data_IF_448349193282
#
_entry.id   IF_448349193282
#
_cell.length_a   1.000
_cell.length_b   1.000
_cell.length_c   1.000
_cell.angle_alpha   90.00
_cell.angle_beta   90.00
_cell.angle_gamma   90.00
#
_symmetry.space_group_name_H-M   'P 1'
#
loop_
_entity.id
_entity.type
_entity.pdbx_description
1 polymer ?
#
# COMPACT_ATOMS: atom_id res chain seq x y z
N UNK A 1 22.97 -14.12 5.27
CA UNK A 1 21.94 -12.56 5.40
C UNK A 1 21.42 -12.32 4.12
N UNK A 2 21.65 -13.34 2.95
CA UNK A 2 20.81 -12.83 1.52
C UNK A 2 19.01 -13.12 1.75
N UNK A 3 18.66 -14.26 2.39
CA UNK A 3 17.39 -14.79 1.65
C UNK A 3 16.12 -13.68 2.59
N UNK A 4 16.37 -13.38 3.78
CA UNK A 4 15.96 -12.36 4.61
C UNK A 4 15.36 -11.18 3.52
N UNK A 5 16.11 -10.46 3.38
CA UNK A 5 16.83 -9.40 2.75
C UNK A 5 16.09 -9.39 1.12
N UNK A 6 16.15 -11.02 0.93
CA UNK A 6 15.16 -10.94 -0.62
C UNK A 6 14.04 -10.96 0.05
N UNK A 7 13.40 -11.52 0.72
CA UNK A 7 12.11 -11.65 1.46
C UNK A 7 11.78 -10.57 1.74
N UNK A 8 12.05 -9.56 2.60
CA UNK A 8 11.50 -8.04 2.34
C UNK A 8 11.17 -7.44 1.53
N UNK A 9 12.19 -7.50 0.40
CA UNK A 9 12.10 -6.97 -1.04
C UNK A 9 11.05 -7.25 -2.28
N UNK A 10 10.97 -8.74 -1.84
CA UNK A 10 9.82 -9.00 -2.77
C UNK A 10 7.56 -8.72 -1.33
N UNK A 11 8.16 -8.48 -0.31
CA UNK A 11 7.09 -8.18 0.48
C UNK A 11 6.97 -6.84 -0.07
N UNK A 12 8.03 -5.47 -0.04
CA UNK A 12 7.74 -4.58 -0.61
C UNK A 12 7.30 -3.84 -1.29
N UNK A 13 7.81 -4.94 -2.56
CA UNK A 13 7.36 -4.89 -4.24
C UNK A 13 5.52 -5.36 -4.05
N UNK A 14 4.97 -6.76 -3.50
CA UNK A 14 3.65 -7.11 -3.20
C UNK A 14 3.19 -5.63 -2.82
N UNK A 15 3.43 -5.18 -1.63
CA UNK A 15 2.65 -4.18 -0.99
C UNK A 15 2.30 -2.66 -1.94
N UNK A 16 3.45 -2.19 -2.47
CA UNK A 16 3.58 -1.40 -3.53
C UNK A 16 2.46 -1.46 -5.20
N UNK A 17 2.50 -2.87 -5.17
CA UNK A 17 1.43 -3.14 -6.28
C UNK A 17 -0.01 -2.99 -5.50
N UNK A 18 -0.03 -3.65 -4.37
CA UNK A 18 -1.64 -3.63 -3.81
C UNK A 18 -2.06 -1.93 -3.84
N UNK A 19 -1.14 -1.55 -3.37
CA UNK A 19 -1.60 0.18 -2.54
C UNK A 19 -1.89 0.83 -4.41
N UNK A 20 -1.01 0.28 -5.46
CA UNK A 20 -1.70 1.38 -6.78
C UNK A 20 -2.96 0.64 -7.16
N UNK A 21 -2.82 -0.57 -7.24
CA UNK A 21 -4.23 -0.94 -7.18
C UNK A 21 -5.38 -0.21 -6.55
N UNK A 22 -5.24 -0.37 -5.62
CA UNK A 22 -6.11 0.18 -4.53
C UNK A 22 -6.05 1.84 -4.78
N UNK A 23 -5.72 2.12 -5.41
CA UNK A 23 -5.65 3.81 -5.46
C UNK A 23 -6.38 3.77 -6.93
N UNK A 24 -5.79 3.44 -7.60
CA UNK A 24 -6.56 3.28 -9.44
C UNK A 24 -7.98 3.02 -9.01
N UNK A 25 -8.54 2.06 -7.91
CA UNK A 25 -9.81 1.77 -7.69
C UNK A 25 -10.63 3.02 -7.14
N UNK A 26 -9.76 3.44 -5.83
CA UNK A 26 -10.27 4.73 -5.16
C UNK A 26 -10.43 6.09 -5.76
N UNK A 27 -9.46 6.16 -6.96
CA UNK A 27 -9.55 7.26 -7.68
C UNK A 27 -10.70 7.33 -9.23
N UNK A 28 -11.40 5.53 -9.03
CA UNK A 28 -12.26 5.17 -10.28
C UNK A 28 -13.80 5.66 -9.19
N UNK A 29 -13.99 5.08 -8.68
CA UNK A 29 -15.00 5.07 -7.18
C UNK A 29 -15.52 6.58 -6.82
N UNK A 30 -14.46 7.28 -6.57
CA UNK A 30 -14.31 8.96 -5.90
C UNK A 30 -14.96 9.72 -7.30
N UNK A 31 -14.63 9.64 -8.62
CA UNK A 31 -15.65 10.02 -9.59
C UNK A 31 -16.82 10.23 -9.83
N UNK A 32 -17.66 9.15 -8.58
CA UNK A 32 -19.19 9.30 -8.47
C UNK A 32 -19.64 10.02 -7.26
N UNK A 33 -19.64 11.02 -7.13
CA UNK A 33 -19.83 11.22 -5.52
C UNK A 33 -20.99 11.24 -4.51
N UNK A 34 -21.76 10.20 -5.43
CA UNK A 34 -22.71 9.00 -4.77
C UNK A 34 -22.06 7.68 -4.25
N UNK A 35 -21.12 7.27 -4.53
CA UNK A 35 -20.02 5.85 -4.35
C UNK A 35 -19.67 5.65 -2.73
N UNK A 36 -20.97 4.99 -2.19
CA UNK A 36 -21.04 4.58 -0.68
C UNK A 36 -19.14 4.16 0.19
N UNK A 37 -18.24 3.23 -1.25
CA UNK A 37 -17.46 2.56 -1.05
C UNK A 37 -15.88 3.14 -1.00
N UNK A 38 -16.55 4.98 -1.78
CA UNK A 38 -15.17 5.92 -1.58
C UNK A 38 -14.38 5.62 -0.01
N UNK A 39 -14.81 6.23 0.71
CA UNK A 39 -14.13 6.95 1.84
C UNK A 39 -13.79 5.48 2.45
N UNK A 40 -13.88 4.18 2.36
CA UNK A 40 -13.57 2.75 2.78
C UNK A 40 -11.89 2.72 2.11
N UNK A 41 -12.34 3.05 0.72
CA UNK A 41 -11.10 2.76 -0.15
C UNK A 41 -9.86 3.90 -0.17
N UNK A 42 -10.10 5.46 0.37
CA UNK A 42 -9.05 6.20 0.36
C UNK A 42 -8.58 5.71 2.15
N UNK A 43 -9.44 4.85 3.15
CA UNK A 43 -8.66 4.81 4.06
C UNK A 43 -8.21 3.59 4.36
N UNK A 44 -8.20 2.46 3.31
CA UNK A 44 -7.29 1.49 2.98
C UNK A 44 -6.02 1.80 1.98
N UNK A 45 -6.24 2.84 1.35
CA UNK A 45 -5.08 3.35 0.28
C UNK A 45 -4.25 3.79 1.66
N UNK A 46 -4.36 4.38 2.37
CA UNK A 46 -4.09 5.46 3.71
C UNK A 46 -3.22 4.50 4.78
N UNK A 47 -3.77 3.12 4.85
CA UNK A 47 -3.27 2.50 6.13
C UNK A 47 -2.11 1.48 4.87
N UNK A 48 -2.24 0.81 3.66
CA UNK A 48 -1.49 0.63 3.34
C UNK A 48 -0.02 1.53 2.82
N UNK A 49 -0.43 3.01 2.42
CA UNK A 49 0.73 3.42 2.60
C UNK A 49 1.76 3.61 3.82
N UNK A 50 0.89 3.63 5.02
CA UNK A 50 1.39 3.37 6.46
C UNK A 50 2.61 2.64 6.75
N UNK A 51 1.62 0.81 6.21
CA UNK A 51 2.69 -0.14 6.74
C UNK A 51 3.68 -0.45 5.52
N UNK A 52 3.75 0.36 3.96
CA UNK A 52 5.22 0.56 3.25
C UNK A 52 6.25 1.64 3.94
N UNK A 53 5.74 2.66 4.72
CA UNK A 53 6.61 3.37 5.23
C UNK A 53 7.44 2.59 6.36
N UNK A 54 6.26 1.88 7.10
CA UNK A 54 7.03 1.07 8.64
C UNK A 54 8.04 -0.22 8.07
N UNK A 55 7.68 -0.99 6.78
CA UNK A 55 8.89 -1.77 6.70
C UNK A 55 10.05 -0.98 5.33
N UNK A 56 9.96 -0.01 4.96
CA UNK A 56 11.24 0.72 5.04
C UNK A 56 12.06 1.07 5.98
N UNK A 57 11.50 1.53 6.96
CA UNK A 57 12.45 1.89 8.43
C UNK A 57 12.81 1.06 9.02
N UNK A 58 12.15 -0.02 9.00
CA UNK A 58 12.74 -1.51 9.50
C UNK A 58 13.87 -1.93 8.86
N UNK A 59 13.76 -1.89 7.15
CA UNK A 59 15.24 -1.79 6.97
C UNK A 59 16.16 -0.90 6.90
N UNK A 60 16.26 0.17 7.15
CA UNK A 60 17.19 1.18 7.21
C UNK A 60 17.85 1.13 8.47
N UNK A 61 17.24 0.24 10.10
CA UNK A 61 17.84 0.74 11.26
C UNK A 61 18.19 -0.62 11.27
N UNK A 62 18.83 -1.43 10.60
CA UNK A 62 20.12 -2.56 10.24
C UNK A 62 21.31 -1.69 9.87
#
# INVERSE_FOLDING_TARGET
>A
MSSHNAELSSIQSALEEITHRIKVIADTATADPNDASSPHLVALERSLASAIRSIIKAQKAK
#
